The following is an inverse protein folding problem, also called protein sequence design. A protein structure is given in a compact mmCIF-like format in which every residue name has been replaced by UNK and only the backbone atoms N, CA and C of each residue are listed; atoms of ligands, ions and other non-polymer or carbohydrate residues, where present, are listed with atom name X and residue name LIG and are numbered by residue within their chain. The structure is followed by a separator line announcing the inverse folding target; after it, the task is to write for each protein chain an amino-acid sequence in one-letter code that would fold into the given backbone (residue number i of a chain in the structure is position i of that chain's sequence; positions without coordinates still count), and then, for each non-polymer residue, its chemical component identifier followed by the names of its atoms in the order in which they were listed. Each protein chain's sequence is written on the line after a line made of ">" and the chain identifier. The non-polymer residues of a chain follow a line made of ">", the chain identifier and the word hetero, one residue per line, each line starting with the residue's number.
data_IF_671268404611
#
_entry.id   IF_671268404611
#
_cell.length_a   1.000
_cell.length_b   1.000
_cell.length_c   1.000
_cell.angle_alpha   90.00
_cell.angle_beta   90.00
_cell.angle_gamma   90.00
#
_symmetry.space_group_name_H-M   'P 1'
#
loop_
_entity.id
_entity.type
_entity.pdbx_description
1 polymer ?
#
# COMPACT_ATOMS: atom_id res chain seq x y z
N UNK A 1 -30.19 5.17 -5.82
CA UNK A 1 -29.22 5.39 -4.68
C UNK A 1 -28.14 5.52 -5.73
N UNK A 2 -27.09 6.64 -5.13
CA UNK A 2 -25.98 6.07 -5.47
C UNK A 2 -25.01 5.70 -4.44
N UNK A 3 -24.18 4.62 -4.47
CA UNK A 3 -22.98 4.33 -3.72
C UNK A 3 -22.37 5.59 -3.63
N UNK A 4 -22.12 6.13 -1.94
CA UNK A 4 -21.21 7.10 -1.80
C UNK A 4 -19.75 5.87 -1.62
N UNK A 5 -19.20 5.52 -2.76
CA UNK A 5 -17.96 5.31 -2.55
C UNK A 5 -17.01 5.70 -1.62
N UNK A 6 -17.02 6.31 -0.55
CA UNK A 6 -15.76 6.39 0.51
C UNK A 6 -14.93 6.64 -0.22
N UNK A 7 -14.14 7.47 -0.66
CA UNK A 7 -12.74 7.87 -1.03
C UNK A 7 -11.80 8.26 0.44
N UNK A 8 -10.99 7.73 0.44
CA UNK A 8 -10.10 8.47 1.43
C UNK A 8 -10.05 9.80 1.24
N UNK A 9 -10.21 10.59 2.06
CA UNK A 9 -9.65 12.33 2.20
C UNK A 9 -8.55 12.03 2.68
N UNK A 10 -7.07 12.02 1.78
CA UNK A 10 -5.64 11.82 2.55
C UNK A 10 -5.47 13.16 2.01
N UNK A 11 -3.66 13.52 2.08
CA UNK A 11 -3.08 14.71 1.88
C UNK A 11 -2.06 14.11 1.21
N UNK A 12 -1.37 14.76 0.29
CA UNK A 12 -0.55 14.32 -0.76
C UNK A 12 0.88 13.66 -0.07
N UNK A 13 1.10 14.46 0.81
CA UNK A 13 1.92 13.99 2.07
C UNK A 13 1.81 12.51 2.63
N UNK A 14 0.39 12.44 3.11
CA UNK A 14 0.05 11.19 3.52
C UNK A 14 0.21 10.14 2.82
N UNK A 15 0.11 10.11 1.63
CA UNK A 15 -0.32 9.13 0.56
C UNK A 15 1.10 9.00 0.67
N UNK A 16 2.17 10.18 0.35
CA UNK A 16 3.31 9.59 0.22
C UNK A 16 4.42 8.98 1.23
N UNK A 17 3.71 9.17 2.36
CA UNK A 17 4.44 8.58 3.70
C UNK A 17 3.57 7.01 3.56
N UNK A 18 2.35 6.97 2.83
CA UNK A 18 2.03 5.50 3.06
C UNK A 18 2.62 4.62 2.08
N UNK A 19 2.89 4.84 0.87
CA UNK A 19 3.65 4.58 -0.08
C UNK A 19 5.03 4.26 0.26
N UNK A 20 5.61 5.15 0.85
CA UNK A 20 7.77 4.97 1.44
C UNK A 20 7.41 3.62 2.76
N UNK A 21 6.32 3.61 3.33
CA UNK A 21 6.43 2.20 4.62
C UNK A 21 6.11 1.18 4.11
N UNK A 22 5.39 1.30 2.69
CA UNK A 22 4.78 0.32 1.93
C UNK A 22 5.82 -0.26 0.93
N UNK A 23 6.93 0.17 0.48
CA UNK A 23 8.18 0.39 -0.49
C UNK A 23 9.38 -0.30 0.40
N UNK A 24 9.21 0.17 1.62
CA UNK A 24 10.21 -0.42 2.56
C UNK A 24 10.18 -1.63 3.32
N UNK A 25 9.27 -1.85 3.63
CA UNK A 25 8.55 -3.50 3.91
C UNK A 25 8.60 -3.98 2.39
N UNK A 26 8.32 -3.70 1.33
CA UNK A 26 8.61 -4.83 -0.07
C UNK A 26 9.93 -5.01 -0.23
N UNK A 27 10.79 -4.01 0.28
CA UNK A 27 12.11 -4.37 0.09
C UNK A 27 13.37 -5.17 1.31
N UNK A 28 12.41 -5.49 2.41
CA UNK A 28 12.45 -6.22 3.38
C UNK A 28 11.83 -7.86 3.06
N UNK A 29 11.34 -7.93 2.12
CA UNK A 29 10.76 -9.55 1.65
C UNK A 29 12.24 -10.14 0.98
N UNK A 30 12.20 -11.54 1.20
CA UNK A 30 13.27 -12.25 0.60
C UNK A 30 14.26 -12.53 1.33
N UNK A 31 14.31 -11.80 3.10
CA UNK A 31 15.50 -12.05 3.87
C UNK A 31 15.29 -12.77 4.66
N UNK A 32 14.75 -14.08 3.90
CA UNK A 32 14.67 -15.73 4.69
C UNK A 32 14.00 -15.82 5.60
N UNK A 33 12.78 -15.24 6.17
CA UNK A 33 11.69 -15.16 7.15
C UNK A 33 10.42 -15.54 6.47
N UNK A 34 10.07 -16.97 6.18
CA UNK A 34 9.08 -17.32 4.84
C UNK A 34 7.44 -16.57 6.16
N UNK A 35 7.43 -16.21 7.04
CA UNK A 35 5.90 -16.38 7.63
C UNK A 35 6.24 -14.02 7.73
N UNK A 36 7.10 -14.08 8.02
CA UNK A 36 7.30 -12.60 7.46
C UNK A 36 7.16 -11.83 6.07
N UNK A 37 7.38 -12.59 5.08
CA UNK A 37 7.74 -12.88 3.59
C UNK A 37 6.04 -12.70 3.38
N UNK A 38 5.21 -13.51 3.84
CA UNK A 38 4.41 -13.73 3.83
C UNK A 38 3.32 -12.72 4.52
N UNK A 39 3.67 -12.03 5.52
CA UNK A 39 2.76 -11.22 6.52
C UNK A 39 2.64 -10.01 5.66
N UNK A 40 4.54 -9.81 5.16
CA UNK A 40 5.07 -8.39 4.60
C UNK A 40 4.20 -7.90 3.03
N UNK A 41 4.23 -9.50 2.61
CA UNK A 41 3.79 -9.27 1.04
C UNK A 41 2.12 -8.95 0.95
N UNK A 42 1.51 -9.47 2.35
CA UNK A 42 -0.06 -9.10 2.31
C UNK A 42 -0.55 -7.94 2.46
N UNK A 43 0.28 -7.15 3.48
CA UNK A 43 0.15 -6.10 4.03
C UNK A 43 0.50 -4.86 2.39
N UNK A 44 1.62 -5.19 1.76
CA UNK A 44 2.23 -4.45 0.57
C UNK A 44 0.77 -4.51 -0.33
N UNK A 45 0.23 -5.56 -0.72
CA UNK A 45 -1.12 -6.02 -1.49
C UNK A 45 -2.11 -4.91 -0.63
N UNK A 46 -2.20 -5.04 0.28
CA UNK A 46 -3.23 -4.04 0.73
C UNK A 46 -3.22 -2.72 0.58
N UNK A 47 -2.09 -2.15 0.81
CA UNK A 47 -1.61 -0.83 0.39
C UNK A 47 -1.89 -0.65 -1.01
N UNK A 48 -1.54 -1.44 -1.56
CA UNK A 48 -1.79 -1.35 -3.42
C UNK A 48 -3.26 -1.64 -4.00
N UNK A 49 -4.27 -1.90 -3.17
CA UNK A 49 -5.39 -2.26 -3.21
C UNK A 49 -6.32 -0.91 -2.82
N UNK A 50 -5.76 -0.61 -1.83
CA UNK A 50 -6.40 0.93 -1.07
C UNK A 50 -6.14 1.66 -2.25
N UNK A 51 -4.45 1.91 -2.85
CA UNK A 51 -4.80 3.23 -3.34
C UNK A 51 -5.39 2.91 -5.11
N UNK A 52 -5.54 1.92 -5.24
CA UNK A 52 -6.01 1.61 -6.41
C UNK A 52 -7.86 1.77 -6.56
N UNK A 53 -8.66 1.31 -5.10
CA UNK A 53 -10.11 1.55 -5.26
C UNK A 53 -10.04 2.65 -4.64
N UNK A 54 -9.37 3.51 -4.51
CA UNK A 54 -9.53 5.52 -4.30
C UNK A 54 -9.33 6.08 -5.48
N UNK A 55 -8.44 5.67 -6.25
CA UNK A 55 -8.04 6.20 -7.65
C UNK A 55 -6.47 7.33 -7.15
N UNK A 56 -6.36 6.50 -6.34
CA UNK A 56 -4.99 6.91 -6.27
C UNK A 56 -3.93 7.05 -6.93
N UNK A 57 -2.23 7.76 -7.10
CA UNK A 57 -1.84 7.21 -7.63
C UNK A 57 -0.49 6.22 -7.21
N UNK A 58 0.34 4.49 -7.92
CA UNK A 58 0.46 3.95 -7.89
C UNK A 58 1.63 4.10 -6.67
N UNK A 59 1.83 3.38 -5.97
CA UNK A 59 3.34 3.15 -5.38
C UNK A 59 4.50 2.89 -6.94
N UNK A 60 5.44 3.56 -6.28
CA UNK A 60 6.88 3.47 -7.17
C UNK A 60 7.62 2.26 -7.16
N UNK A 61 7.66 1.52 -7.99
CA UNK A 61 8.54 -0.11 -7.82
C UNK A 61 9.66 0.35 -8.33
N UNK A 62 10.88 0.92 -7.58
CA UNK A 62 12.22 0.86 -7.52
C UNK A 62 12.51 -0.98 -7.34
#
# INVERSE_FOLDING_TARGET
>A
MSELTMKLDVTPAQIEAIKKMADNTSASIGCGNEDFDKQSTHQVKMVDAMLKRNNLPPRDFN
#
